data_IF_369426322610
#
_entry.id   IF_369426322610
#
_cell.length_a   1.000
_cell.length_b   1.000
_cell.length_c   1.000
_cell.angle_alpha   90.00
_cell.angle_beta   90.00
_cell.angle_gamma   90.00
#
_symmetry.space_group_name_H-M   'P 1'
#
loop_
_entity.id
_entity.type
_entity.pdbx_description
1 polymer ?
#
# COMPACT_ATOMS: atom_id res chain seq x y z
N UNK A 1 -8.13 -4.12 -0.75
CA UNK A 1 -7.69 -2.90 -1.18
C UNK A 1 -6.17 -2.77 -0.54
N UNK A 2 -6.00 -2.22 0.78
CA UNK A 2 -4.78 -2.17 1.29
C UNK A 2 -3.80 -3.31 1.18
N UNK A 3 -4.63 -4.66 1.57
CA UNK A 3 -4.10 -5.68 2.01
C UNK A 3 -3.31 -5.98 0.38
N UNK A 4 -4.43 -6.18 -0.49
CA UNK A 4 -4.18 -6.31 -2.20
C UNK A 4 -3.15 -5.45 -2.55
N UNK A 5 -3.07 -4.39 -2.15
CA UNK A 5 -2.12 -3.20 -2.85
C UNK A 5 -0.83 -3.59 -2.33
N UNK A 6 -0.67 -4.23 -0.88
CA UNK A 6 0.65 -4.57 -0.47
C UNK A 6 0.71 -6.15 -0.97
N UNK A 7 0.24 -7.04 -1.69
CA UNK A 7 0.48 -8.11 -2.20
C UNK A 7 0.76 -8.21 -3.62
N UNK A 8 0.41 -6.84 -3.59
CA UNK A 8 1.06 -6.53 -5.01
C UNK A 8 2.41 -6.25 -5.51
N UNK A 9 2.89 -4.97 -4.13
CA UNK A 9 4.19 -4.47 -3.66
C UNK A 9 5.20 -5.44 -3.84
N UNK A 10 4.19 -7.06 -3.08
CA UNK A 10 5.27 -8.03 -2.68
C UNK A 10 5.47 -8.94 -4.07
N UNK A 11 5.57 -8.49 -4.89
CA UNK A 11 5.56 -8.88 -6.49
C UNK A 11 7.08 -8.06 -6.76
N UNK A 12 7.23 -6.72 -6.60
CA UNK A 12 8.18 -6.29 -7.17
C UNK A 12 9.35 -7.31 -6.76
N UNK A 13 10.37 -7.70 -7.85
CA UNK A 13 11.96 -8.16 -7.38
C UNK A 13 12.58 -7.29 -6.69
N UNK A 14 13.15 -7.52 -6.12
CA UNK A 14 14.90 -6.65 -4.95
C UNK A 14 15.58 -6.24 -5.84
N UNK A 15 16.21 -6.96 -6.61
CA UNK A 15 16.82 -6.46 -7.69
C UNK A 15 16.48 -4.61 -8.21
N UNK A 16 15.06 -4.99 -8.63
CA UNK A 16 14.47 -3.36 -9.33
C UNK A 16 14.88 -2.46 -8.40
N UNK A 17 14.92 -2.55 -7.01
CA UNK A 17 15.17 -1.59 -5.92
C UNK A 17 16.25 -1.33 -5.17
N UNK A 18 17.37 -2.46 -5.64
CA UNK A 18 18.47 -3.00 -4.64
C UNK A 18 19.81 -1.54 -6.27
N UNK A 19 19.07 -2.26 -7.25
CA UNK A 19 20.03 -1.74 -8.09
C UNK A 19 19.54 0.28 -8.58
N UNK A 20 18.63 0.42 -8.11
CA UNK A 20 19.12 2.59 -7.42
C UNK A 20 18.61 2.51 -6.52
N UNK A 21 19.60 2.15 -5.11
CA UNK A 21 19.58 2.35 -4.13
C UNK A 21 17.89 2.80 -3.56
N UNK A 22 17.43 1.87 -3.89
CA UNK A 22 15.91 2.23 -3.13
C UNK A 22 15.35 1.69 -2.13
N UNK A 23 14.83 1.86 -1.03
CA UNK A 23 14.24 0.97 -0.20
C UNK A 23 13.23 1.24 -0.11
N UNK A 24 12.02 -0.12 0.11
CA UNK A 24 10.58 0.16 -0.16
C UNK A 24 10.02 -0.20 1.34
N UNK A 25 9.36 0.32 1.18
CA UNK A 25 9.03 0.59 3.34
C UNK A 25 7.15 0.86 3.48
N UNK A 26 6.46 -0.14 4.05
CA UNK A 26 5.22 -0.14 4.53
C UNK A 26 4.91 0.28 6.18
N UNK A 27 4.40 1.35 5.89
CA UNK A 27 3.93 1.35 7.60
C UNK A 27 2.20 1.28 8.09
N UNK A 28 2.26 0.10 9.18
CA UNK A 28 1.03 0.08 9.24
C UNK A 28 0.68 0.43 10.82
N UNK A 29 -0.83 0.75 10.81
CA UNK A 29 -1.92 1.35 11.85
C UNK A 29 -2.01 0.21 13.16
N UNK A 30 -1.85 -0.99 12.63
CA UNK A 30 -1.89 -2.18 13.82
C UNK A 30 -0.72 -2.12 14.36
N UNK A 31 -0.77 -3.04 15.74
CA UNK A 31 0.25 -2.77 16.63
C UNK A 31 1.26 -4.42 16.07
N UNK A 32 2.66 -4.26 16.49
CA UNK A 32 3.79 -5.02 16.05
C UNK A 32 3.44 -6.42 15.56
N UNK A 33 2.64 -7.10 16.91
CA UNK A 33 2.11 -8.37 17.02
C UNK A 33 1.75 -8.95 15.21
N UNK A 34 1.17 -8.04 15.11
CA UNK A 34 0.43 -8.41 13.90
C UNK A 34 1.21 -8.40 12.73
N UNK A 35 2.29 -7.36 12.42
CA UNK A 35 3.23 -7.77 11.37
C UNK A 35 3.55 -9.56 10.69
N UNK A 36 4.34 -10.12 11.58
CA UNK A 36 4.52 -11.30 10.98
C UNK A 36 3.76 -11.83 10.68
N UNK A 37 2.26 -12.16 10.95
CA UNK A 37 1.17 -13.03 10.28
C UNK A 37 0.88 -11.98 8.78
N UNK A 38 0.71 -10.78 8.96
CA UNK A 38 0.21 -9.68 7.62
C UNK A 38 1.49 -9.89 6.81
N UNK A 39 2.81 -10.11 6.80
CA UNK A 39 3.72 -10.44 5.91
C UNK A 39 3.82 -11.81 5.15
N UNK A 40 3.19 -12.75 6.21
CA UNK A 40 3.26 -14.14 5.89
C UNK A 40 1.68 -14.39 4.78
N UNK A 41 0.91 -13.34 5.05
CA UNK A 41 -0.32 -13.66 4.48
C UNK A 41 -0.20 -12.84 2.80
N UNK A 42 0.45 -11.92 2.88
CA UNK A 42 0.62 -11.35 1.57
C UNK A 42 2.26 -11.33 1.17
N UNK A 43 3.06 -12.47 1.66
CA UNK A 43 4.14 -12.41 1.18
C UNK A 43 5.14 -11.57 0.96
N UNK A 44 4.76 -10.47 1.84
CA UNK A 44 5.35 -9.11 1.41
C UNK A 44 7.06 -9.18 2.37
N UNK A 45 7.98 -8.88 1.54
CA UNK A 45 9.61 -9.04 1.94
C UNK A 45 10.12 -8.14 2.64
N UNK A 46 9.77 -7.25 2.24
CA UNK A 46 10.62 -5.93 2.44
C UNK A 46 9.99 -5.09 4.19
N UNK A 47 10.67 -4.20 4.59
CA UNK A 47 10.40 -3.29 5.69
C UNK A 47 9.14 -3.46 5.92
N UNK A 48 8.81 -3.38 7.10
CA UNK A 48 7.52 -3.12 7.89
C UNK A 48 7.14 -2.37 8.89
N UNK A 49 7.21 -1.45 9.30
CA UNK A 49 6.99 -1.23 10.89
C UNK A 49 5.42 -0.83 11.32
N UNK A 50 5.24 -0.50 12.45
CA UNK A 50 4.07 -0.01 13.02
C UNK A 50 3.89 1.43 13.60
N UNK A 51 3.08 2.07 13.19
CA UNK A 51 2.77 3.67 13.86
C UNK A 51 1.22 3.35 14.46
N UNK A 52 1.13 2.66 15.68
CA UNK A 52 -0.33 2.44 16.83
C UNK A 52 -1.01 3.67 16.50
N UNK A 53 -0.04 4.48 17.27
CA UNK A 53 -0.57 5.69 17.84
C UNK A 53 -0.86 7.19 16.78
N UNK A 54 -0.04 6.82 15.95
CA UNK A 54 -0.39 7.91 14.58
C UNK A 54 0.24 8.67 14.57
N UNK A 55 1.88 8.74 15.11
CA UNK A 55 2.21 9.64 14.94
C UNK A 55 3.06 10.33 13.85
N UNK A 56 3.35 9.35 13.53
CA UNK A 56 4.09 9.48 11.67
C UNK A 56 2.89 9.98 10.87
N UNK A 57 2.04 9.23 10.71
CA UNK A 57 0.66 9.63 10.12
C UNK A 57 0.24 10.99 10.46
N UNK A 58 0.61 11.14 11.29
CA UNK A 58 -0.45 12.71 11.98
C UNK A 58 0.75 13.84 11.67
N UNK A 59 1.96 13.12 11.74
CA UNK A 59 3.42 14.25 11.33
C UNK A 59 3.07 14.65 9.81
N UNK A 60 2.88 13.62 9.19
CA UNK A 60 2.85 13.76 7.61
C UNK A 60 1.67 14.37 7.05
N UNK A 61 0.20 14.49 8.00
CA UNK A 61 -0.93 15.43 7.53
C UNK A 61 -1.68 14.53 6.65
N UNK A 62 -1.08 13.00 6.94
CA UNK A 62 -2.23 12.23 6.46
C UNK A 62 -4.48 12.36 6.84
N UNK A 63 -4.64 12.10 5.27
CA UNK A 63 -6.23 13.01 5.66
C UNK A 63 -6.66 12.17 6.49
N UNK A 64 -7.75 12.86 7.37
CA UNK A 64 -9.06 11.39 7.95
C UNK A 64 -10.38 11.89 7.16
N UNK A 65 -10.49 12.77 6.34
CA UNK A 65 -11.52 13.40 5.48
C UNK A 65 -12.11 13.40 4.01
N UNK A 66 -12.78 12.04 4.20
CA UNK A 66 -13.11 11.43 2.69
C UNK A 66 -13.47 12.24 1.72
N UNK A 67 -13.32 12.98 0.80
CA UNK A 67 -13.77 13.80 0.19
C UNK A 67 -14.37 13.42 -0.71
N UNK A 68 -15.81 13.33 -1.07
CA UNK A 68 -16.62 12.32 -1.26
C UNK A 68 -16.22 13.00 -3.17
N UNK A 69 -15.62 14.29 -3.64
CA UNK A 69 -15.91 14.38 -4.75
C UNK A 69 -15.15 13.97 -5.72
N UNK A 70 -14.28 12.95 -5.94
CA UNK A 70 -13.70 12.50 -7.05
C UNK A 70 -13.76 11.07 -7.03
N UNK A 71 -14.75 10.38 -8.43
CA UNK A 71 -14.35 9.08 -8.84
C UNK A 71 -13.40 9.00 -9.85
N UNK A 72 -12.09 8.70 -8.89
CA UNK A 72 -10.76 8.33 -10.02
C UNK A 72 -11.03 6.82 -9.69
N UNK A 73 -11.12 6.11 -10.49
CA UNK A 73 -11.23 4.97 -11.62
C UNK A 73 -9.47 4.39 -11.46
N UNK A 74 -9.39 3.64 -10.58
CA UNK A 74 -7.91 3.32 -10.20
C UNK A 74 -7.62 1.63 -11.23
N UNK A 75 -6.75 1.95 -11.97
CA UNK A 75 -6.71 0.81 -13.08
C UNK A 75 -6.13 -0.66 -12.33
N UNK A 76 -5.87 -0.27 -10.79
CA UNK A 76 -5.00 -1.71 -10.28
C UNK A 76 -5.71 -1.99 -8.89
N UNK A 77 -7.05 -1.72 -9.02
CA UNK A 77 -8.01 -2.61 -8.12
C UNK A 77 -8.56 -3.66 -8.19
N UNK A 78 -8.27 -4.69 -8.13
CA UNK A 78 -9.15 -6.04 -8.51
C UNK A 78 -10.65 -6.06 -7.71
N UNK A 79 -11.52 -6.00 -9.02
CA UNK A 79 -13.08 -6.19 -8.45
C UNK A 79 -13.19 -7.50 -7.71
N UNK A 80 -12.81 -7.79 -6.73
CA UNK A 80 -12.85 -8.99 -5.86
C UNK A 80 -14.15 -8.92 -4.90
N UNK A 81 -14.94 -8.00 -4.78
CA UNK A 81 -16.37 -7.58 -4.27
C UNK A 81 -16.61 -9.09 -3.07
N UNK A 82 -16.39 -10.40 -4.26
CA UNK A 82 -16.80 -11.34 -3.21
C UNK A 82 -15.54 -12.29 -2.58
N UNK A 83 -14.33 -11.86 -3.24
CA UNK A 83 -13.33 -12.78 -2.31
C UNK A 83 -12.79 -11.79 -1.13
N UNK A 84 -13.32 -10.85 -1.01
CA UNK A 84 -13.17 -9.52 0.32
C UNK A 84 -13.91 -9.97 0.89
N UNK A 85 -15.33 -10.31 0.80
CA UNK A 85 -16.38 -10.66 1.64
C UNK A 85 -15.87 -11.88 2.24
N UNK A 86 -15.69 -13.37 1.61
CA UNK A 86 -14.97 -14.33 1.88
C UNK A 86 -14.04 -13.92 2.61
N UNK A 87 -12.82 -13.20 2.57
CA UNK A 87 -11.33 -13.26 3.32
C UNK A 87 -11.99 -12.24 4.24
N UNK A 88 -12.93 -11.35 4.33
CA UNK A 88 -13.66 -10.94 5.51
C UNK A 88 -13.82 -11.68 6.58
N UNK A 89 -14.50 -12.48 6.57
CA UNK A 89 -15.73 -13.10 6.84
C UNK A 89 -14.55 -14.09 8.09
N UNK A 90 -13.55 -14.17 6.67
CA UNK A 90 -12.59 -15.53 7.94
C UNK A 90 -11.29 -14.69 8.58
N UNK A 91 -10.90 -13.82 8.01
CA UNK A 91 -10.23 -13.08 9.34
C UNK A 91 -11.24 -12.67 10.54
N UNK A 92 -12.28 -12.19 10.11
CA UNK A 92 -13.27 -11.77 11.73
C UNK A 92 -13.92 -13.06 12.76
N UNK A 93 -13.57 -14.39 11.87
CA UNK A 93 -13.69 -15.52 12.66
C UNK A 93 -12.44 -15.86 13.45
N UNK A 94 -11.51 -15.63 12.77
CA UNK A 94 -10.31 -15.63 13.27
C UNK A 94 -9.62 -14.63 14.71
N UNK A 95 -10.26 -13.85 14.33
CA UNK A 95 -9.90 -12.31 15.12
C UNK A 95 -10.69 -11.57 15.28
N UNK A 96 -12.14 -12.47 16.26
CA UNK A 96 -13.31 -11.69 16.69
C UNK A 96 -13.15 -10.27 17.26
N UNK A 97 -11.98 -10.54 18.26
CA UNK A 97 -12.26 -9.15 19.14
C UNK A 97 -10.48 -8.45 18.52
N UNK A 98 -9.99 -8.67 17.47
CA UNK A 98 -8.98 -7.64 17.12
C UNK A 98 -9.59 -6.64 16.73
N UNK A 99 -8.72 -5.45 16.98
CA UNK A 99 -8.35 -3.86 16.80
C UNK A 99 -9.08 -3.47 14.88
N UNK A 100 -10.17 -3.57 14.23
CA UNK A 100 -10.37 -3.05 12.98
C UNK A 100 -9.77 -2.02 12.07
N UNK A 101 -9.19 -1.37 13.13
CA UNK A 101 -8.81 0.22 12.67
C UNK A 101 -9.87 0.90 12.52
N UNK A 102 -9.45 2.64 11.89
CA UNK A 102 -10.36 3.43 11.89
C UNK A 102 -10.75 3.25 9.88
N UNK A 103 -12.32 3.01 9.75
CA UNK A 103 -12.68 2.72 8.48
C UNK A 103 -12.44 3.93 7.53
N UNK A 104 -12.63 5.04 8.02
CA UNK A 104 -12.02 6.76 7.92
C UNK A 104 -10.73 6.66 7.20
N UNK A 105 -9.78 6.05 7.43
CA UNK A 105 -8.53 6.57 7.56
C UNK A 105 -7.98 6.20 6.24
N UNK A 106 -7.38 7.26 5.83
CA UNK A 106 -6.64 7.31 4.25
C UNK A 106 -5.38 6.83 4.47
N UNK A 107 -4.85 6.20 3.09
CA UNK A 107 -3.05 6.01 2.80
C UNK A 107 -2.76 7.35 2.33
N UNK A 108 -1.78 7.06 2.18
CA UNK A 108 -0.62 8.13 1.89
C UNK A 108 0.86 7.44 1.18
N UNK A 109 1.35 8.15 -0.01
CA UNK A 109 2.49 7.16 -0.33
C UNK A 109 3.32 8.17 -0.31
N UNK A 110 4.56 8.05 -0.19
CA UNK A 110 6.03 9.40 -0.14
C UNK A 110 7.49 8.70 -0.86
N UNK A 111 7.93 9.72 -1.75
CA UNK A 111 9.19 9.26 -2.18
C UNK A 111 10.43 10.12 -1.18
N UNK A 112 10.89 9.43 -0.60
CA UNK A 112 12.18 10.72 0.10
C UNK A 112 13.38 10.39 -0.42
N UNK A 113 14.05 11.52 -0.60
CA UNK A 113 15.01 11.35 -1.30
C UNK A 113 16.29 11.13 -0.36
N UNK A 114 17.44 11.63 -0.35
CA UNK A 114 18.87 10.94 0.77
C UNK A 114 18.81 13.36 1.39
N UNK A 115 18.60 12.81 2.47
CA UNK A 115 18.13 14.01 3.79
C UNK A 115 17.18 13.98 3.80
N UNK A 116 16.92 15.40 4.53
CA UNK A 116 15.28 15.83 4.75
C UNK A 116 14.45 15.92 2.91
N UNK A 117 14.24 15.83 2.38
CA UNK A 117 13.73 16.11 0.99
C UNK A 117 12.56 15.00 0.64
N UNK A 118 11.71 15.76 0.54
CA UNK A 118 10.12 15.03 -0.21
C UNK A 118 10.20 14.76 -1.62
N UNK A 119 10.66 13.83 -2.47
CA UNK A 119 10.48 14.17 -3.96
C UNK A 119 9.21 14.21 -4.74
N UNK A 120 8.49 13.01 -3.80
CA UNK A 120 6.95 12.47 -4.00
C UNK A 120 5.85 12.34 -3.04
N UNK A 121 4.93 12.86 -2.71
CA UNK A 121 3.92 12.65 -1.86
C UNK A 121 2.28 12.58 -2.70
N UNK A 122 1.50 11.58 -2.02
CA UNK A 122 0.65 11.32 -2.77
C UNK A 122 -0.35 10.96 -1.11
N UNK A 123 -1.72 12.13 -0.87
CA UNK A 123 -2.67 11.41 0.09
C UNK A 123 -3.33 10.76 -0.65
N UNK A 124 -3.82 9.61 -0.87
CA UNK A 124 -5.40 8.98 -1.02
C UNK A 124 -6.63 9.79 -0.94
N UNK A 125 -7.29 9.98 -1.41
CA UNK A 125 -8.47 10.83 -1.41
C UNK A 125 -9.33 9.88 -0.92
N UNK A 126 -9.31 8.18 -1.23
CA UNK A 126 -10.18 7.63 -0.81
C UNK A 126 -9.65 6.14 -1.07
N UNK A 127 -10.07 5.23 -0.39
CA UNK A 127 -9.75 3.92 -0.06
C UNK A 127 -9.07 2.93 -1.40
N UNK A 128 -9.78 3.62 -2.59
CA UNK A 128 -9.03 3.17 -3.89
C UNK A 128 -8.85 4.40 -4.86
N UNK A 129 -7.76 5.17 -4.26
CA UNK A 129 -7.27 6.36 -4.73
C UNK A 129 -5.30 5.88 -4.31
N UNK A 130 -5.12 4.46 -4.25
CA UNK A 130 -3.96 4.22 -4.31
C UNK A 130 -2.77 4.80 -5.23
N UNK A 131 -1.40 5.40 -5.67
CA UNK A 131 -1.11 5.33 -6.77
C UNK A 131 -0.58 4.01 -7.05
N UNK A 132 -0.47 3.77 -8.74
CA UNK A 132 -0.42 2.72 -9.22
C UNK A 132 1.32 2.55 -8.80
N UNK A 133 2.07 1.14 -8.98
CA UNK A 133 2.43 0.58 -8.31
C UNK A 133 4.23 1.23 -9.28
N UNK A 134 3.83 1.03 -10.68
CA UNK A 134 4.62 1.51 -11.95
C UNK A 134 4.52 2.89 -12.00
N UNK A 135 3.85 3.80 -11.54
CA UNK A 135 4.38 5.41 -11.63
C UNK A 135 4.83 5.27 -10.41
N UNK A 136 4.72 4.92 -9.10
CA UNK A 136 6.02 4.92 -8.01
C UNK A 136 6.97 4.26 -8.64
N UNK A 137 7.21 3.79 -9.21
CA UNK A 137 8.79 2.76 -9.59
C UNK A 137 9.50 3.98 -10.30
N UNK A 138 8.50 4.75 -11.37
CA UNK A 138 9.35 5.57 -12.53
C UNK A 138 9.53 6.30 -11.66
N UNK A 139 8.77 7.06 -10.92
CA UNK A 139 9.14 8.16 -9.98
C UNK A 139 10.35 8.24 -9.15
N UNK A 140 10.60 6.93 -8.55
CA UNK A 140 11.38 6.36 -8.12
C UNK A 140 13.00 6.26 -8.81
N UNK A 141 12.84 6.26 -10.19
CA UNK A 141 13.95 5.48 -11.14
C UNK A 141 14.30 4.20 -11.44
N UNK A 142 13.11 3.56 -10.71
CA UNK A 142 12.98 2.28 -10.61
C UNK A 142 12.64 1.81 -11.87
N UNK A 143 13.02 0.40 -12.57
CA UNK A 143 12.44 -0.22 -13.85
C UNK A 143 10.98 -0.56 -13.11
N UNK A 144 9.97 -0.71 -14.16
CA UNK A 144 8.33 -0.77 -14.16
C UNK A 144 8.50 -2.49 -14.04
N UNK A 145 7.22 -3.66 -13.36
CA UNK A 145 7.28 -4.57 -13.13
C UNK A 145 5.94 -4.95 -13.76
N UNK A 146 6.45 -5.94 -14.46
CA UNK A 146 4.99 -6.54 -15.22
C UNK A 146 3.87 -7.12 -14.00
N UNK A 147 2.70 -6.20 -13.72
CA UNK A 147 1.73 -6.77 -13.20
C UNK A 147 0.88 -7.51 -14.70
N UNK A 148 -0.02 -8.40 -14.65
CA UNK A 148 -0.83 -9.17 -15.13
C UNK A 148 -1.69 -8.70 -15.93
N UNK A 149 -2.22 -7.22 -15.43
CA UNK A 149 -3.46 -6.33 -15.89
C UNK A 149 -2.78 -4.93 -16.36
N UNK A 150 -2.08 -4.46 -16.17
CA UNK A 150 -0.95 -2.98 -16.50
C UNK A 150 -0.76 -3.26 -18.06
N UNK A 151 -1.79 -2.66 -18.67
CA UNK A 151 -1.69 -3.35 -19.79
C UNK A 151 -0.82 -1.79 -20.97
N UNK A 152 0.70 -1.13 -19.67
CA UNK A 152 1.00 -0.46 -20.27
C UNK A 152 2.71 -1.44 -20.70
N UNK A 153 1.85 -2.67 -20.22
CA UNK A 153 3.60 -3.42 -20.97
C UNK A 153 3.02 -4.22 -22.36
N UNK A 154 3.56 -3.46 -23.31
CA UNK A 154 3.44 -4.30 -24.75
C UNK A 154 3.90 -5.18 -24.42
N UNK A 155 3.65 -6.54 -24.11
CA UNK A 155 4.38 -7.96 -24.77
C UNK A 155 4.81 -8.31 -26.64
N UNK A 156 6.23 -7.45 -26.62
CA UNK A 156 6.66 -7.83 -27.97
C UNK A 156 7.38 -8.96 -28.27
#
# INVERSE_FOLDING_TARGET
MCKEYVEDLAKIPLNTLKDKNVKLVVIGCAPWKFIKHFKQETGYQYDMYCDPDRNIYKCLKCKCEANHTRKVVNKHIKSNALSGILKSTWRAMQFPNEWQGDPSQMGATFILGPGSTVHFSHLDGNSADQVAINDLLIEAGCDTVDFEKDQRVLHV
#
